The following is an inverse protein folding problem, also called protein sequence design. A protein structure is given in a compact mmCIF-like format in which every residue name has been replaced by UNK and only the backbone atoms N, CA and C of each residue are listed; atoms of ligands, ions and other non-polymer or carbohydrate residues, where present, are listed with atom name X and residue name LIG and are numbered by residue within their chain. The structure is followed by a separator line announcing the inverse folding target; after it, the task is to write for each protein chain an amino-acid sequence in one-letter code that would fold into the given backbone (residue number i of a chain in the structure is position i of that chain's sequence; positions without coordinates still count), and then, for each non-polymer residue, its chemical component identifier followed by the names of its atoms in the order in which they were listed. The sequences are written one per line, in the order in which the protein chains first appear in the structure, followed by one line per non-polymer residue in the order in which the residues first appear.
data_IF_750910678598
#
_entry.id   IF_750910678598
#
_cell.length_a   1.000
_cell.length_b   1.000
_cell.length_c   1.000
_cell.angle_alpha   90.00
_cell.angle_beta   90.00
_cell.angle_gamma   90.00
#
_symmetry.space_group_name_H-M   'P 1'
#
loop_
_entity.id
_entity.type
_entity.pdbx_description
1 polymer ?
#
# COMPACT_ATOMS: atom_id res chain seq x y z
N UNK A 1 -19.74 19.72 11.19
CA UNK A 1 -18.31 18.65 10.77
C UNK A 1 -18.07 17.91 11.78
N UNK A 2 -18.05 16.56 11.00
CA UNK A 2 -17.96 15.18 12.40
C UNK A 2 -16.76 15.25 12.85
N UNK A 3 -16.96 15.36 14.29
CA UNK A 3 -15.28 16.12 15.35
C UNK A 3 -14.48 14.61 14.70
N UNK A 4 -14.36 13.50 14.60
CA UNK A 4 -14.25 12.49 14.44
C UNK A 4 -12.86 12.60 13.00
N UNK A 5 -13.43 13.33 12.31
CA UNK A 5 -13.07 13.04 10.94
C UNK A 5 -11.80 14.55 11.26
N UNK A 6 -11.92 15.80 12.06
CA UNK A 6 -11.03 16.47 12.51
C UNK A 6 -10.23 16.06 12.94
N UNK A 7 -9.99 15.65 13.95
CA UNK A 7 -9.41 14.78 14.59
C UNK A 7 -8.63 13.82 14.03
N UNK A 8 -9.03 13.19 13.17
CA UNK A 8 -8.43 12.22 12.07
C UNK A 8 -7.62 12.86 11.48
N UNK A 9 -8.08 14.33 10.83
CA UNK A 9 -6.96 15.06 9.83
C UNK A 9 -6.15 15.65 10.47
N UNK A 10 -6.37 16.19 11.53
CA UNK A 10 -4.81 16.49 12.82
C UNK A 10 -4.43 15.47 12.96
N UNK A 11 -4.42 14.62 13.53
CA UNK A 11 -3.65 13.05 13.49
C UNK A 11 -2.83 13.16 12.18
N UNK A 12 -3.21 12.76 11.27
CA UNK A 12 -2.50 12.91 9.71
C UNK A 12 -1.78 14.17 9.39
N UNK A 13 -2.28 15.00 10.11
CA UNK A 13 -1.30 16.61 9.70
C UNK A 13 -0.12 16.29 10.37
N UNK A 14 -0.48 16.31 11.28
CA UNK A 14 0.53 15.86 12.76
C UNK A 14 1.81 14.96 12.55
N UNK A 15 1.76 13.93 12.05
CA UNK A 15 2.45 12.89 11.75
C UNK A 15 3.12 13.21 10.02
N UNK A 16 2.89 14.35 9.70
CA UNK A 16 3.56 14.81 8.46
C UNK A 16 2.91 14.47 6.81
N UNK A 17 1.59 13.73 7.23
CA UNK A 17 1.26 13.17 6.14
C UNK A 17 0.81 14.61 5.00
N UNK A 18 1.05 14.46 3.87
CA UNK A 18 0.87 15.14 2.94
C UNK A 18 -0.59 15.68 2.92
N UNK A 19 -1.04 17.09 2.09
CA UNK A 19 -1.90 17.60 2.58
C UNK A 19 -3.26 17.11 1.50
N UNK A 20 -3.01 16.08 0.41
CA UNK A 20 -3.84 14.93 -0.50
C UNK A 20 -4.13 13.72 0.26
N UNK A 21 -3.51 13.47 1.58
CA UNK A 21 -3.69 12.46 2.11
C UNK A 21 -4.25 12.99 3.72
N UNK A 22 -4.82 14.00 3.83
CA UNK A 22 -5.51 14.41 5.02
C UNK A 22 -6.80 15.29 4.37
N UNK A 23 -7.50 14.80 3.05
CA UNK A 23 -9.02 14.50 2.40
C UNK A 23 -9.86 13.72 3.15
N UNK A 24 -10.87 13.86 3.09
CA UNK A 24 -12.21 13.24 4.14
C UNK A 24 -11.96 11.46 3.97
N UNK A 25 -11.59 11.23 2.62
CA UNK A 25 -11.76 9.88 2.13
C UNK A 25 -10.38 9.07 2.81
N UNK A 26 -9.38 9.85 3.14
CA UNK A 26 -8.53 9.37 4.22
C UNK A 26 -8.57 9.31 5.07
N UNK A 27 -9.33 9.94 5.73
CA UNK A 27 -9.78 10.16 7.36
C UNK A 27 -10.68 9.43 7.68
N UNK A 28 -11.65 8.75 6.29
CA UNK A 28 -12.50 7.73 6.74
C UNK A 28 -11.95 6.50 6.60
N UNK A 29 -10.84 6.22 6.04
CA UNK A 29 -9.91 5.03 5.80
C UNK A 29 -9.40 4.58 7.32
N UNK A 30 -8.87 5.99 8.17
CA UNK A 30 -8.33 5.61 9.46
C UNK A 30 -9.61 5.16 10.43
N UNK A 31 -10.26 5.71 10.28
CA UNK A 31 -11.69 5.45 11.04
C UNK A 31 -12.14 4.23 11.01
N UNK A 32 -12.74 4.23 10.01
CA UNK A 32 -13.05 2.26 9.12
C UNK A 32 -12.27 1.48 10.03
N UNK A 33 -10.86 1.75 9.61
CA UNK A 33 -9.60 0.59 10.46
C UNK A 33 -9.72 0.76 11.58
N UNK A 34 -9.40 1.46 12.40
CA UNK A 34 -9.57 1.78 13.87
C UNK A 34 -11.06 1.34 14.35
N UNK A 35 -12.10 1.09 13.24
CA UNK A 35 -13.26 0.53 14.21
C UNK A 35 -14.16 1.77 14.75
N UNK A 36 -13.55 3.14 14.69
CA UNK A 36 -14.34 4.34 15.34
C UNK A 36 -15.45 4.89 14.94
N UNK A 37 -16.40 4.65 15.39
CA UNK A 37 -17.96 5.40 14.56
C UNK A 37 -17.57 7.05 15.29
N UNK A 38 -19.14 7.79 15.35
CA UNK A 38 -19.01 8.88 15.22
C UNK A 38 -18.57 9.54 17.02
N UNK A 39 -19.83 8.63 17.65
CA UNK A 39 -20.08 8.96 18.74
C UNK A 39 -18.83 8.04 20.03
N UNK A 40 -17.68 7.25 19.23
CA UNK A 40 -16.97 6.09 19.82
C UNK A 40 -15.81 7.19 20.64
N UNK A 41 -15.37 6.46 21.59
CA UNK A 41 -13.88 7.37 21.99
C UNK A 41 -12.68 6.64 21.65
N UNK A 42 -11.30 6.98 21.06
CA UNK A 42 -10.34 6.54 20.38
C UNK A 42 -9.62 5.69 21.76
N UNK A 43 -9.96 5.66 22.79
CA UNK A 43 -9.71 4.64 23.42
C UNK A 43 -10.18 3.31 23.06
N UNK A 44 -11.25 3.17 22.40
CA UNK A 44 -12.10 2.14 22.27
C UNK A 44 -11.01 1.43 20.51
N UNK A 45 -10.71 2.18 20.22
CA UNK A 45 -10.00 1.89 18.65
C UNK A 45 -9.16 0.62 18.85
N UNK A 46 -10.11 -0.35 17.41
CA UNK A 46 -9.31 -1.80 17.56
C UNK A 46 -8.08 -1.97 16.19
N UNK A 47 -7.93 -3.22 16.29
CA UNK A 47 -6.52 -3.30 14.66
C UNK A 47 -7.35 -4.83 14.34
N UNK A 48 -8.22 -4.59 13.62
CA UNK A 48 -8.74 -5.59 12.52
C UNK A 48 -8.32 -5.85 11.44
N UNK A 49 -7.86 -7.31 11.17
CA UNK A 49 -8.08 -7.20 9.34
C UNK A 49 -9.13 -7.06 8.19
N UNK A 50 -9.20 -5.57 7.63
CA UNK A 50 -10.28 -5.42 7.40
C UNK A 50 -10.04 -5.50 5.85
N UNK A 51 -11.13 -5.66 4.86
CA UNK A 51 -10.94 -5.08 3.42
C UNK A 51 -11.54 -4.25 3.01
N UNK A 52 -10.71 -3.76 1.62
CA UNK A 52 -11.48 -2.23 0.94
C UNK A 52 -13.12 -2.69 1.03
N UNK A 53 -13.60 -3.60 0.90
CA UNK A 53 -15.34 -2.95 0.99
C UNK A 53 -15.73 -2.82 2.57
N UNK A 54 -15.24 -3.52 3.53
CA UNK A 54 -15.86 -3.44 4.65
C UNK A 54 -15.76 -2.46 5.02
N UNK A 55 -14.14 -1.24 4.60
CA UNK A 55 -13.93 -0.15 5.01
C UNK A 55 -15.41 0.92 4.24
N UNK A 56 -15.58 0.85 2.88
CA UNK A 56 -16.34 1.67 2.36
C UNK A 56 -17.91 1.08 3.18
N UNK A 57 -18.04 -0.32 3.23
CA UNK A 57 -19.75 -0.62 4.24
C UNK A 57 -19.48 0.41 5.57
N UNK A 58 -18.49 0.34 6.58
CA UNK A 58 -18.36 1.24 7.09
C UNK A 58 -18.74 2.47 7.45
N UNK A 59 -18.03 2.94 6.51
CA UNK A 59 -18.15 5.06 5.93
C UNK A 59 -19.88 5.10 5.31
N UNK A 60 -20.35 3.87 4.53
CA UNK A 60 -21.57 4.59 4.24
C UNK A 60 -22.64 4.34 5.28
N UNK A 61 -22.29 3.60 6.53
CA UNK A 61 -23.59 2.86 7.72
C UNK A 61 -23.02 4.37 8.89
N UNK A 62 -21.75 4.21 9.06
CA UNK A 62 -21.48 5.04 10.56
C UNK A 62 -21.16 6.60 9.95
N UNK A 63 -21.41 6.86 8.67
CA UNK A 63 -20.62 8.47 8.45
C UNK A 63 -21.16 9.08 7.34
N UNK A 64 -22.68 8.33 7.26
CA UNK A 64 -23.57 8.96 5.93
C UNK A 64 -23.54 8.76 4.66
N UNK A 65 -21.95 8.23 4.15
CA UNK A 65 -21.64 8.84 2.71
C UNK A 65 -22.41 7.52 1.75
N UNK A 66 -22.11 7.88 0.65
CA UNK A 66 -22.89 6.96 -0.17
C UNK A 66 -21.76 6.17 -1.27
N UNK A 67 -20.90 5.68 -0.91
CA UNK A 67 -19.68 5.10 -1.78
C UNK A 67 -20.19 4.03 -2.44
N UNK A 68 -20.06 3.99 -3.80
CA UNK A 68 -20.05 2.60 -4.42
C UNK A 68 -19.45 1.82 -4.61
N UNK A 69 -19.40 0.12 -4.89
CA UNK A 69 -18.28 -0.75 -4.90
C UNK A 69 -17.13 -0.28 -6.08
N UNK A 70 -17.11 0.62 -6.89
CA UNK A 70 -16.04 0.89 -7.77
C UNK A 70 -15.43 2.08 -7.58
N UNK A 71 -15.95 2.46 -5.96
CA UNK A 71 -14.79 3.64 -5.58
C UNK A 71 -13.47 2.80 -4.62
N UNK A 72 -13.31 1.37 -4.60
CA UNK A 72 -12.62 0.87 -4.48
C UNK A 72 -10.83 1.41 -4.48
N UNK A 73 -10.78 1.77 -6.04
CA UNK A 73 -9.74 2.15 -6.44
C UNK A 73 -9.16 3.37 -6.18
N UNK A 74 -9.98 4.03 -6.03
CA UNK A 74 -10.00 5.26 -5.03
C UNK A 74 -9.35 5.19 -3.72
N UNK A 75 -9.97 4.47 -3.00
CA UNK A 75 -9.77 4.56 -1.74
C UNK A 75 -8.67 3.57 -1.58
N UNK A 76 -8.32 2.77 -2.65
CA UNK A 76 -7.11 1.90 -2.23
C UNK A 76 -5.86 3.53 -2.66
N UNK A 77 -5.99 4.10 -4.20
CA UNK A 77 -4.93 4.83 -4.61
C UNK A 77 -4.92 6.02 -3.68
N UNK A 78 -5.52 6.68 -3.16
CA UNK A 78 -5.51 7.74 -2.39
C UNK A 78 -5.33 7.96 -0.66
N UNK A 79 -5.42 6.40 -0.59
CA UNK A 79 -5.44 6.79 1.38
C UNK A 79 -4.25 5.10 1.50
N UNK A 80 -4.84 4.04 1.16
CA UNK A 80 -4.53 2.73 1.62
C UNK A 80 -3.23 2.51 0.77
N UNK A 81 -2.45 2.57 -0.26
CA UNK A 81 -1.12 2.75 -1.17
C UNK A 81 -0.28 3.52 0.04
N UNK A 82 -0.88 4.69 0.12
CA UNK A 82 0.28 6.07 0.89
C UNK A 82 0.20 5.61 2.26
N UNK A 83 -0.64 5.03 2.95
CA UNK A 83 -0.84 4.98 4.51
C UNK A 83 0.42 3.61 4.85
N UNK A 84 0.21 2.76 3.44
CA UNK A 84 0.96 1.44 3.82
C UNK A 84 2.42 1.91 3.46
N UNK A 85 3.03 2.76 2.55
CA UNK A 85 4.08 3.24 2.15
C UNK A 85 4.65 4.24 3.52
N UNK A 86 3.95 5.22 4.06
CA UNK A 86 4.14 5.73 5.26
C UNK A 86 4.01 4.84 6.77
N UNK A 87 4.01 3.70 6.98
CA UNK A 87 3.90 2.39 7.48
C UNK A 87 3.21 2.82 8.56
N UNK A 88 2.33 3.76 8.35
CA UNK A 88 0.48 3.56 8.60
C UNK A 88 -0.28 2.24 9.54
N UNK A 89 -0.60 1.75 8.44
CA UNK A 89 -0.82 0.23 8.20
C UNK A 89 0.09 -0.70 7.32
N UNK A 90 -0.49 -1.88 7.48
CA UNK A 90 -0.02 -3.37 7.17
C UNK A 90 -0.77 -3.61 6.24
N UNK A 91 -0.35 -4.32 5.52
CA UNK A 91 -1.21 -5.95 4.67
C UNK A 91 -0.84 -7.37 5.18
N UNK A 92 -1.69 -8.06 4.74
CA UNK A 92 -1.40 -9.56 5.04
C UNK A 92 -0.73 -10.12 3.86
N UNK A 93 0.00 -9.65 3.10
CA UNK A 93 1.12 -10.44 2.29
C UNK A 93 0.70 -11.47 1.27
N UNK A 94 -1.13 -11.21 1.22
CA UNK A 94 -1.87 -12.32 -0.08
C UNK A 94 -1.68 -11.43 -1.35
N UNK A 95 -1.91 -12.24 -2.56
CA UNK A 95 -1.55 -11.06 -3.70
C UNK A 95 -3.17 -10.20 -3.70
N UNK A 96 -2.75 -8.88 -4.37
CA UNK A 96 -4.00 -7.58 -3.96
C UNK A 96 -4.89 -8.00 -4.94
N UNK A 97 -5.08 -8.86 -6.01
CA UNK A 97 -6.39 -9.50 -6.47
C UNK A 97 -7.06 -10.54 -5.85
N UNK A 98 -6.30 -11.13 -4.70
CA UNK A 98 -6.97 -11.96 -3.77
C UNK A 98 -8.18 -11.41 -3.09
N UNK A 99 -9.62 -12.28 -2.97
CA UNK A 99 -10.57 -11.90 -2.02
C UNK A 99 -10.17 -12.23 -0.75
N UNK A 100 -9.21 -12.76 -0.49
CA UNK A 100 -8.54 -12.68 1.28
C UNK A 100 -7.55 -11.55 1.36
N UNK A 101 -7.28 -10.39 0.37
CA UNK A 101 -6.26 -9.62 0.83
C UNK A 101 -6.76 -9.06 1.83
N UNK A 102 -6.01 -8.05 2.91
CA UNK A 102 -6.77 -7.66 4.04
C UNK A 102 -5.55 -6.16 4.63
N UNK A 103 -5.69 -5.54 4.85
CA UNK A 103 -5.26 -4.54 5.80
C UNK A 103 -5.57 -4.13 7.04
N UNK A 104 -4.44 -3.74 8.02
CA UNK A 104 -4.44 -3.34 9.37
C UNK A 104 -3.81 -2.27 9.53
N UNK A 105 -4.12 -1.15 10.62
CA UNK A 105 -3.07 -0.32 11.26
C UNK A 105 -2.24 -0.79 11.75
N UNK A 106 -0.70 -0.13 11.78
CA UNK A 106 0.19 -1.17 12.63
C UNK A 106 -0.02 -0.78 13.66
N UNK A 107 0.57 -1.90 14.97
CA UNK A 107 0.70 -1.72 16.26
C UNK A 107 1.41 -0.25 16.71
N UNK A 108 1.81 0.53 16.05
CA UNK A 108 2.58 1.69 16.73
C UNK A 108 1.22 2.44 16.20
N UNK A 109 0.43 2.81 15.36
CA UNK A 109 -0.12 3.61 14.42
C UNK A 109 -1.62 3.35 15.57
N UNK A 110 -2.09 2.44 15.83
CA UNK A 110 -3.30 1.99 17.07
C UNK A 110 -2.56 2.37 18.75
N UNK A 111 -1.48 2.28 18.55
CA UNK A 111 -1.10 3.01 20.10
C UNK A 111 -1.11 4.58 19.90
N UNK A 112 -1.12 5.21 19.39
CA UNK A 112 -1.15 6.47 19.11
C UNK A 112 -2.76 6.84 19.17
N UNK A 113 -3.23 6.22 18.24
CA UNK A 113 -5.38 7.02 17.99
C UNK A 113 -5.41 6.58 19.43
N UNK A 114 -5.14 5.46 20.48
CA UNK A 114 -5.66 5.21 21.26
C UNK A 114 -5.13 6.15 22.38
N UNK A 115 -4.76 7.18 22.26
CA UNK A 115 -3.84 7.98 22.92
C UNK A 115 -4.77 9.71 22.66
N UNK A 116 -5.53 9.82 21.81
CA UNK A 116 -6.29 10.95 21.28
C UNK A 116 -7.24 10.97 22.25
N UNK A 117 -7.70 12.44 22.18
CA UNK A 117 -8.44 13.35 23.76
C UNK A 117 -7.77 12.91 24.61
N UNK A 118 -6.10 12.61 24.48
CA UNK A 118 -5.94 12.18 26.57
C UNK A 118 -4.48 13.44 26.36
N UNK A 119 -4.11 13.44 27.67
CA UNK A 119 -2.43 14.61 27.76
C UNK A 119 -1.57 13.96 27.04
N UNK A 120 -1.75 12.24 27.25
CA UNK A 120 -0.35 11.61 26.54
C UNK A 120 -0.27 11.82 24.97
N UNK A 121 -1.43 12.22 24.44
CA UNK A 121 -1.32 12.15 22.87
C UNK A 121 -0.17 13.07 22.54
N UNK A 122 0.59 14.44 22.74
CA UNK A 122 1.65 14.80 22.65
C UNK A 122 2.86 13.52 22.79
N UNK A 123 3.03 13.13 23.53
CA UNK A 123 4.51 12.25 24.16
C UNK A 123 4.33 10.74 23.08
N UNK A 124 2.79 10.55 22.67
CA UNK A 124 2.93 9.40 21.73
C UNK A 124 3.50 9.50 20.47
N UNK A 125 2.86 11.28 19.98
CA UNK A 125 3.10 11.62 18.53
C UNK A 125 5.19 11.76 18.49
N UNK A 126 5.27 12.49 19.38
CA UNK A 126 6.81 12.46 19.86
C UNK A 126 7.68 11.32 19.27
N UNK A 127 7.45 10.46 20.15
CA UNK A 127 7.58 9.07 20.12
C UNK A 127 7.39 8.16 18.96
N UNK A 128 6.78 8.36 18.21
CA UNK A 128 6.14 7.67 17.33
C UNK A 128 7.24 8.65 15.63
N UNK A 129 7.59 9.46 15.89
CA UNK A 129 7.93 10.84 14.90
C UNK A 129 9.70 10.19 15.02
N UNK A 130 10.16 10.00 16.28
CA UNK A 130 11.37 9.74 16.53
C UNK A 130 11.83 8.05 15.96
N UNK A 131 10.84 8.04 15.57
CA UNK A 131 11.03 5.96 14.97
C UNK A 131 10.74 6.11 13.74
N UNK A 132 9.74 7.17 13.24
CA UNK A 132 8.91 6.65 12.27
C UNK A 132 9.84 6.33 10.87
N UNK A 133 10.74 6.75 10.51
CA UNK A 133 12.20 6.30 9.60
C UNK A 133 12.10 5.11 9.80
N UNK A 134 12.49 4.37 11.02
CA UNK A 134 13.09 3.56 11.14
C UNK A 134 11.87 2.23 10.74
N UNK A 135 10.52 3.00 10.99
CA UNK A 135 9.21 1.81 10.99
C UNK A 135 9.09 1.85 9.49
N UNK A 136 9.26 2.95 8.43
CA UNK A 136 9.22 2.75 7.15
C UNK A 136 9.93 1.76 6.37
N UNK A 137 11.48 1.96 7.16
CA UNK A 137 12.34 0.91 6.55
C UNK A 137 12.65 -1.04 6.55
N UNK A 138 11.34 -1.05 8.13
CA UNK A 138 10.86 -2.11 8.93
C UNK A 138 9.96 -2.72 7.93
N UNK A 139 8.80 -1.88 7.47
CA UNK A 139 7.92 -2.08 6.74
C UNK A 139 7.77 -2.50 5.54
N UNK A 140 9.06 -1.36 5.18
CA UNK A 140 9.33 -2.04 3.39
C UNK A 140 10.35 -2.91 3.48
N UNK A 141 11.01 -3.69 4.23
CA UNK A 141 11.54 -4.97 4.41
C UNK A 141 10.80 -5.92 4.21
N UNK A 142 9.56 -6.10 5.50
CA UNK A 142 8.95 -7.26 5.54
C UNK A 142 8.37 -7.29 3.85
N UNK A 143 8.02 -5.94 3.04
CA UNK A 143 7.47 -6.51 1.80
C UNK A 143 8.14 -7.00 0.56
N UNK A 144 9.80 -6.34 1.17
CA UNK A 144 10.82 -7.04 0.32
C UNK A 144 10.93 -8.43 0.33
N UNK A 145 10.82 -9.30 1.63
CA UNK A 145 11.12 -10.39 1.57
C UNK A 145 9.92 -11.71 1.04
N UNK A 146 8.58 -10.73 0.65
CA UNK A 146 7.64 -11.46 -0.30
C UNK A 146 8.44 -11.22 -1.73
N UNK A 147 9.12 -10.43 -2.09
CA UNK A 147 10.04 -10.25 -3.64
C UNK A 147 10.27 -11.72 -4.05
N UNK A 148 9.88 -12.18 -5.57
CA UNK A 148 10.95 -13.10 -6.43
C UNK A 148 11.67 -13.03 -6.85
N UNK A 149 12.81 -13.58 -6.46
CA UNK A 149 14.04 -13.35 -6.88
C UNK A 149 13.85 -14.14 -8.58
N UNK A 150 14.63 -13.30 -9.58
CA UNK A 150 14.56 -13.41 -11.28
C UNK A 150 15.94 -13.84 -11.41
N UNK A 151 16.32 -14.40 -12.38
CA UNK A 151 17.83 -14.35 -13.55
C UNK A 151 17.62 -13.34 -14.85
N UNK A 152 17.57 -12.37 -15.40
CA UNK A 152 17.06 -11.74 -16.82
C UNK A 152 18.66 -11.14 -17.50
N UNK A 153 18.64 -11.83 -18.01
CA UNK A 153 20.10 -11.81 -19.43
C UNK A 153 21.63 -11.38 -18.08
N UNK A 154 21.53 -12.86 -17.34
CA UNK A 154 22.93 -13.16 -16.39
C UNK A 154 22.92 -12.16 -15.14
N UNK A 155 21.74 -11.25 -15.06
CA UNK A 155 21.46 -10.37 -13.92
C UNK A 155 20.45 -10.92 -12.96
N UNK A 156 20.88 -10.44 -11.39
CA UNK A 156 19.66 -10.94 -10.87
C UNK A 156 18.87 -9.60 -10.32
N UNK A 157 17.52 -9.76 -10.69
CA UNK A 157 16.10 -8.85 -10.67
C UNK A 157 15.67 -9.52 -8.98
N UNK A 158 14.36 -8.41 -9.11
CA UNK A 158 13.23 -8.88 -8.15
C UNK A 158 11.98 -8.84 -8.37
N UNK A 159 10.87 -9.61 -8.98
CA UNK A 159 9.72 -8.72 -8.88
C UNK A 159 8.86 -9.26 -7.61
N UNK A 160 7.63 -8.18 -7.45
CA UNK A 160 7.04 -8.91 -7.04
C UNK A 160 6.15 -10.19 -6.72
N UNK A 161 5.53 -10.23 -5.81
CA UNK A 161 4.53 -11.37 -6.00
C UNK A 161 3.51 -11.46 -6.80
N UNK A 162 3.10 -12.79 -7.38
CA UNK A 162 1.83 -12.69 -7.87
C UNK A 162 1.72 -13.37 -9.14
N UNK A 163 0.67 -13.90 -9.73
CA UNK A 163 0.60 -15.34 -11.02
C UNK A 163 1.09 -14.51 -12.18
N UNK A 164 1.09 -13.06 -12.54
CA UNK A 164 1.64 -12.83 -13.52
C UNK A 164 3.11 -12.49 -13.85
N UNK A 165 3.59 -12.23 -12.31
CA UNK A 165 4.99 -12.66 -12.28
C UNK A 165 5.56 -13.75 -12.04
N UNK A 166 5.15 -14.55 -11.79
CA UNK A 166 5.31 -15.90 -11.58
C UNK A 166 5.41 -16.46 -13.10
N UNK A 167 4.55 -16.09 -13.90
CA UNK A 167 4.51 -16.50 -15.00
C UNK A 167 5.55 -15.71 -16.14
N UNK A 168 6.04 -14.42 -15.95
CA UNK A 168 7.10 -13.78 -16.24
C UNK A 168 8.81 -14.73 -15.82
N UNK A 169 8.12 -14.81 -14.87
CA UNK A 169 10.04 -15.36 -14.51
C UNK A 169 10.04 -17.35 -15.15
N UNK A 170 8.65 -17.76 -15.08
CA UNK A 170 9.11 -19.07 -15.99
C UNK A 170 9.46 -18.87 -17.17
N UNK A 171 8.59 -17.89 -17.91
CA UNK A 171 8.88 -17.36 -19.63
C UNK A 171 10.72 -17.04 -19.59
N UNK A 172 11.15 -16.32 -18.70
CA UNK A 172 12.41 -15.90 -18.35
C UNK A 172 13.39 -16.91 -18.26
N UNK A 173 13.26 -17.87 -17.46
CA UNK A 173 14.17 -18.63 -16.69
C UNK A 173 14.28 -19.99 -17.31
N UNK A 174 12.92 -20.10 -17.44
CA UNK A 174 12.49 -21.67 -18.27
C UNK A 174 12.35 -21.86 -19.63
N UNK A 175 11.20 -21.10 -20.09
CA UNK A 175 11.16 -21.23 -21.25
C UNK A 175 11.57 -20.95 -22.54
N UNK A 176 12.24 -19.68 -22.03
CA UNK A 176 13.24 -19.04 -23.60
C UNK A 176 14.74 -19.97 -23.41
N UNK A 177 15.19 -20.12 -22.61
CA UNK A 177 16.73 -21.01 -22.52
C UNK A 177 16.34 -22.15 -23.48
N UNK A 178 15.02 -22.97 -23.43
CA UNK A 178 14.67 -24.29 -23.81
C UNK A 178 14.20 -23.69 -25.04
N UNK A 179 13.54 -23.21 -26.05
CA UNK A 179 13.01 -22.89 -26.79
C UNK A 179 13.25 -21.53 -27.76
N UNK A 180 14.02 -20.63 -27.15
CA UNK A 180 14.58 -19.84 -28.32
C UNK A 180 16.40 -19.46 -27.00
N UNK A 181 16.95 -20.20 -27.65
CA UNK A 181 18.27 -19.96 -26.84
C UNK A 181 19.14 -19.59 -27.22
N UNK A 182 20.25 -18.72 -26.59
CA UNK A 182 20.20 -16.97 -26.77
C UNK A 182 19.67 -15.71 -27.42
N UNK A 183 18.12 -15.87 -26.85
CA UNK A 183 17.32 -14.75 -26.27
C UNK A 183 18.00 -13.78 -25.81
N UNK A 184 17.31 -12.23 -25.68
CA UNK A 184 17.86 -11.41 -24.56
C UNK A 184 16.53 -11.03 -24.45
N UNK A 185 16.18 -10.85 -22.53
CA UNK A 185 14.85 -9.83 -22.82
C UNK A 185 15.40 -8.44 -22.96
N UNK A 186 14.48 -7.78 -23.71
CA UNK A 186 14.77 -6.33 -23.94
C UNK A 186 13.73 -5.33 -23.12
N UNK A 187 12.67 -5.97 -22.91
CA UNK A 187 12.14 -5.07 -22.01
C UNK A 187 11.23 -5.90 -20.76
N UNK A 188 10.98 -5.39 -19.69
CA UNK A 188 10.34 -6.28 -18.57
C UNK A 188 9.96 -5.62 -17.49
N UNK A 189 8.67 -5.03 -17.55
CA UNK A 189 8.25 -4.08 -15.96
C UNK A 189 7.72 -5.30 -15.43
N UNK A 190 7.43 -4.87 -13.49
CA UNK A 190 6.79 -5.68 -12.76
C UNK A 190 5.60 -3.93 -12.31
N UNK A 191 5.13 -4.91 -11.35
CA UNK A 191 3.58 -3.54 -10.83
C UNK A 191 4.65 -2.31 -9.99
N UNK A 192 5.37 -2.68 -9.37
CA UNK A 192 6.45 -1.88 -8.32
C UNK A 192 7.76 -1.02 -9.01
N UNK A 193 8.23 -1.93 -10.23
CA UNK A 193 9.24 -1.29 -11.64
C UNK A 193 8.70 -1.10 -12.73
N UNK A 194 8.11 -0.39 -13.31
CA UNK A 194 7.64 -0.37 -14.56
C UNK A 194 8.66 -0.89 -16.19
N UNK A 195 9.90 -0.30 -15.45
CA UNK A 195 10.88 -0.57 -16.80
C UNK A 195 12.15 -1.18 -15.44
N UNK A 196 11.77 -2.88 -15.51
CA UNK A 196 12.66 -3.23 -14.47
C UNK A 196 13.70 -3.58 -15.55
N UNK A 197 13.65 -3.87 -16.94
CA UNK A 197 14.48 -4.10 -17.83
C UNK A 197 13.74 -3.44 -19.05
N UNK A 198 15.08 -2.66 -19.23
CA UNK A 198 14.53 -1.63 -20.74
C UNK A 198 15.86 -1.28 -21.70
N UNK A 199 15.68 -2.22 -22.82
CA UNK A 199 16.69 -1.58 -23.96
C UNK A 199 16.37 -0.78 -25.08
N UNK A 200 15.81 0.41 -24.94
CA UNK A 200 15.14 0.97 -26.19
C UNK A 200 15.60 1.11 -27.28
N UNK A 201 17.17 0.97 -27.35
CA UNK A 201 18.10 1.25 -28.38
C UNK A 201 17.86 0.23 -29.26
N UNK A 202 18.45 -1.39 -29.04
CA UNK A 202 17.98 -2.75 -28.94
C UNK A 202 16.51 -2.60 -29.64
N UNK A 203 15.36 -2.24 -28.74
CA UNK A 203 14.25 -2.28 -29.51
C UNK A 203 13.97 -0.97 -30.86
N UNK A 204 14.30 -0.17 -31.41
CA UNK A 204 14.40 0.84 -32.07
C UNK A 204 15.30 0.42 -33.13
N UNK A 205 16.24 0.12 -32.83
CA UNK A 205 17.10 -1.13 -33.87
C UNK A 205 15.73 -2.20 -34.91
N UNK A 206 15.82 -2.82 -33.99
CA UNK A 206 14.21 -3.74 -34.36
C UNK A 206 13.34 -3.16 -35.20
N UNK A 207 13.14 -2.22 -35.03
CA UNK A 207 11.82 -1.38 -35.68
C UNK A 207 10.49 -1.26 -34.53
N UNK A 208 10.58 -1.70 -33.26
CA UNK A 208 9.54 -1.20 -32.74
C UNK A 208 9.72 -0.04 -32.08
N UNK A 209 8.82 1.07 -32.49
CA UNK A 209 7.63 2.36 -31.85
C UNK A 209 7.97 1.76 -30.25
N UNK A 210 8.15 1.90 -29.54
CA UNK A 210 7.84 2.24 -28.01
C UNK A 210 7.78 3.36 -27.09
N UNK A 211 6.10 3.99 -27.30
CA UNK A 211 6.40 5.02 -26.61
C UNK A 211 6.12 4.69 -24.91
N UNK A 212 6.50 5.58 -24.00
CA UNK A 212 7.18 4.96 -22.76
C UNK A 212 6.68 6.18 -21.88
N UNK A 213 4.89 5.88 -21.22
CA UNK A 213 4.64 6.95 -20.24
C UNK A 213 4.80 6.82 -18.84
#
# INVERSE_FOLDING_TARGET
MNKKIEETREFLQTIGMPKAQQADICCYVILAMAGIKPDMSWSEATNDWIRIHDIIQFVNTFYGMSYAENSRETFRKQALHRFRTAALIEDNGKATNSPNYRYRLTEETIKILRTMETPAWKESIKRFLCYHEKLIDLYASKKKMTMMPVNINGKDFKFSAGKHNELQKAIIEEFAPRFAPNSECLYVGDTIEKNLVKNVDKLKELGFEITLH
#
